data_IF_427914243203
#
_entry.id   IF_427914243203
#
_cell.length_a   1.000
_cell.length_b   1.000
_cell.length_c   1.000
_cell.angle_alpha   90.00
_cell.angle_beta   90.00
_cell.angle_gamma   90.00
#
_symmetry.space_group_name_H-M   'P 1'
#
loop_
_entity.id
_entity.type
_entity.pdbx_description
1 polymer ?
#
# COMPACT_ATOMS: atom_id res chain seq x y z
N UNK A 1 -18.86 33.05 -45.02
CA UNK A 1 -17.48 31.96 -44.18
C UNK A 1 -17.56 32.44 -42.47
N UNK A 2 -17.21 33.21 -41.92
CA UNK A 2 -17.29 33.88 -40.70
C UNK A 2 -18.32 33.20 -39.79
N UNK A 3 -19.52 33.96 -40.59
CA UNK A 3 -20.47 33.32 -39.56
C UNK A 3 -20.79 31.84 -39.20
N UNK A 4 -20.28 31.09 -40.20
CA UNK A 4 -20.70 29.68 -40.22
C UNK A 4 -19.69 28.59 -39.14
N UNK A 5 -18.36 29.45 -39.59
CA UNK A 5 -17.24 29.15 -38.76
C UNK A 5 -17.67 29.21 -36.99
N UNK A 6 -18.21 30.47 -36.33
CA UNK A 6 -18.72 30.67 -34.87
C UNK A 6 -19.82 29.74 -35.08
N UNK A 7 -21.02 29.66 -35.73
CA UNK A 7 -21.52 28.63 -35.44
C UNK A 7 -21.58 27.09 -34.75
N UNK A 8 -20.54 26.27 -35.85
CA UNK A 8 -19.85 25.37 -35.29
C UNK A 8 -19.39 25.18 -34.20
N UNK A 9 -18.38 26.13 -33.80
CA UNK A 9 -17.49 26.23 -32.56
C UNK A 9 -18.82 26.34 -31.44
N UNK A 10 -19.62 27.20 -31.43
CA UNK A 10 -20.44 27.00 -30.13
C UNK A 10 -21.01 25.97 -30.14
N UNK A 11 -21.66 25.09 -31.18
CA UNK A 11 -22.34 23.52 -31.54
C UNK A 11 -21.18 22.61 -30.28
N UNK A 12 -20.25 22.70 -31.05
CA UNK A 12 -19.21 21.86 -30.43
C UNK A 12 -18.79 22.44 -28.85
N UNK A 13 -19.10 23.24 -28.61
CA UNK A 13 -18.41 23.69 -26.97
C UNK A 13 -19.79 23.26 -25.91
N UNK A 14 -21.01 23.64 -26.64
CA UNK A 14 -22.04 23.29 -26.58
C UNK A 14 -22.19 21.12 -26.11
N UNK A 15 -21.84 21.10 -27.29
CA UNK A 15 -21.80 19.26 -27.19
C UNK A 15 -20.62 18.84 -26.32
N UNK A 16 -19.48 19.58 -26.38
CA UNK A 16 -18.25 19.16 -25.27
C UNK A 16 -19.50 19.42 -23.51
N UNK A 17 -20.01 20.57 -23.57
CA UNK A 17 -20.68 20.56 -21.77
C UNK A 17 -21.97 19.52 -21.92
N UNK A 18 -22.49 19.25 -23.16
CA UNK A 18 -23.63 17.82 -22.70
C UNK A 18 -22.81 16.40 -22.81
N UNK A 19 -22.06 16.51 -23.41
CA UNK A 19 -20.81 15.74 -23.05
C UNK A 19 -20.30 15.02 -21.94
N UNK A 20 -19.38 16.19 -21.48
CA UNK A 20 -19.06 16.05 -20.13
C UNK A 20 -19.27 15.43 -19.28
N UNK A 21 -19.29 13.73 -18.61
CA UNK A 21 -20.14 13.00 -18.17
C UNK A 21 -20.31 13.45 -16.81
N UNK A 22 -21.70 13.73 -15.83
CA UNK A 22 -22.18 14.15 -14.82
C UNK A 22 -21.38 13.64 -14.31
N UNK A 23 -20.96 14.00 -13.16
CA UNK A 23 -19.90 13.22 -12.48
C UNK A 23 -21.36 13.26 -11.48
N UNK A 24 -21.80 12.44 -11.68
CA UNK A 24 -22.68 11.58 -10.71
C UNK A 24 -22.28 11.67 -9.12
N UNK A 25 -22.57 12.29 -8.55
CA UNK A 25 -22.68 12.78 -6.84
C UNK A 25 -23.13 10.98 -6.92
N UNK A 26 -22.18 10.06 -6.89
CA UNK A 26 -22.48 8.83 -5.92
C UNK A 26 -22.90 9.48 -4.54
N UNK A 27 -24.01 10.23 -4.25
CA UNK A 27 -24.46 10.01 -2.98
C UNK A 27 -24.96 8.94 -2.74
N UNK A 28 -23.98 7.69 -2.52
CA UNK A 28 -24.34 6.58 -1.50
C UNK A 28 -24.17 6.80 -0.21
N UNK A 29 -24.82 7.17 0.33
CA UNK A 29 -25.49 7.07 2.11
C UNK A 29 -24.11 6.21 2.52
N UNK A 30 -23.31 5.28 2.05
CA UNK A 30 -22.13 4.42 2.08
C UNK A 30 -20.81 5.21 2.77
N UNK A 31 -21.20 5.97 3.64
CA UNK A 31 -19.57 6.96 4.49
C UNK A 31 -18.36 6.08 5.13
N UNK A 32 -17.78 6.91 6.17
CA UNK A 32 -16.63 6.10 6.54
C UNK A 32 -16.91 5.76 7.84
N UNK A 33 -17.99 6.29 8.02
CA UNK A 33 -18.72 5.42 9.68
C UNK A 33 -19.94 4.33 9.20
N UNK A 34 -20.61 4.50 8.58
CA UNK A 34 -21.40 3.35 8.26
C UNK A 34 -20.49 2.06 7.77
N UNK A 35 -18.68 2.77 7.13
CA UNK A 35 -18.16 1.30 6.88
C UNK A 35 -17.25 0.70 8.27
N UNK A 36 -17.01 1.78 8.74
CA UNK A 36 -16.40 1.60 10.04
C UNK A 36 -17.26 0.43 10.83
N UNK A 37 -18.45 1.04 11.26
CA UNK A 37 -19.43 0.33 11.81
C UNK A 37 -19.84 -1.46 11.01
N UNK A 38 -19.68 -1.44 10.10
CA UNK A 38 -19.92 -2.47 9.43
C UNK A 38 -18.56 -3.53 9.45
N UNK A 39 -17.22 -2.98 9.39
CA UNK A 39 -15.82 -3.40 9.61
C UNK A 39 -16.16 -4.16 10.99
N UNK A 40 -16.41 -3.22 12.16
CA UNK A 40 -16.58 -3.85 13.82
C UNK A 40 -17.21 -5.13 13.82
N UNK A 41 -18.64 -4.99 13.36
CA UNK A 41 -19.39 -6.24 13.27
C UNK A 41 -18.96 -7.60 12.06
N UNK A 42 -18.59 -7.34 10.96
CA UNK A 42 -17.94 -8.54 10.74
C UNK A 42 -16.87 -9.07 11.22
N UNK A 43 -15.94 -7.76 11.61
CA UNK A 43 -14.34 -8.58 12.34
C UNK A 43 -14.63 -8.97 13.97
N UNK A 44 -16.11 -8.74 14.38
CA UNK A 44 -16.59 -9.48 15.99
C UNK A 44 -15.30 -8.62 16.74
N UNK A 45 -15.78 -7.01 16.43
CA UNK A 45 -14.70 -5.98 17.40
C UNK A 45 -16.23 -5.24 18.19
N UNK A 46 -16.14 -5.54 19.47
CA UNK A 46 -17.27 -4.77 20.13
C UNK A 46 -16.55 -3.49 20.86
N UNK A 47 -15.33 -3.33 21.08
CA UNK A 47 -14.80 -2.34 21.58
C UNK A 47 -14.59 -0.99 21.25
N UNK A 48 -14.19 0.31 21.75
CA UNK A 48 -14.42 1.17 20.99
C UNK A 48 -13.16 1.10 19.85
N UNK A 49 -13.21 1.39 18.76
CA UNK A 49 -11.31 1.59 18.29
C UNK A 49 -10.58 2.93 19.15
N UNK A 50 -9.11 2.76 19.21
CA UNK A 50 -8.31 3.36 19.48
C UNK A 50 -8.10 4.33 19.30
N UNK A 51 -8.07 5.88 19.74
CA UNK A 51 -7.48 6.98 18.95
C UNK A 51 -6.34 6.82 18.25
N UNK A 52 -5.97 7.42 17.12
CA UNK A 52 -4.36 7.08 16.16
C UNK A 52 -3.54 8.27 16.05
N UNK A 53 -2.13 8.50 16.79
CA UNK A 53 -1.74 9.27 15.62
C UNK A 53 -0.76 8.96 14.91
N UNK A 54 -0.19 9.25 13.91
CA UNK A 54 1.16 8.91 12.76
C UNK A 54 1.87 8.91 13.69
N UNK A 55 2.26 9.55 14.58
CA UNK A 55 3.06 10.14 15.57
C UNK A 55 2.83 9.12 16.88
N UNK A 56 2.72 8.04 17.22
CA UNK A 56 2.66 7.07 18.39
C UNK A 56 2.87 5.92 17.44
N UNK A 57 3.29 6.06 16.23
CA UNK A 57 4.02 4.79 15.37
C UNK A 57 5.26 4.66 15.39
N UNK A 58 5.88 3.69 15.17
CA UNK A 58 7.43 3.60 15.10
C UNK A 58 7.64 4.18 13.54
N UNK A 59 8.99 5.33 13.94
CA UNK A 59 9.65 5.59 12.29
C UNK A 59 10.31 4.32 11.48
N UNK A 60 9.52 3.91 10.08
CA UNK A 60 10.18 3.54 9.65
C UNK A 60 11.69 3.78 8.76
N UNK A 61 12.56 3.02 9.52
CA UNK A 61 14.04 3.83 8.45
C UNK A 61 14.38 3.43 6.99
N UNK A 62 15.05 3.96 6.90
CA UNK A 62 15.39 4.26 5.26
C UNK A 62 16.93 3.87 5.14
N UNK A 63 17.32 2.58 4.19
CA UNK A 63 18.41 1.84 3.95
C UNK A 63 18.55 2.48 2.57
N UNK A 64 20.36 2.82 1.89
CA UNK A 64 20.54 3.00 1.28
C UNK A 64 21.70 2.07 1.07
N UNK A 65 22.17 0.82 0.19
CA UNK A 65 22.85 0.02 -0.11
C UNK A 65 23.21 -0.62 1.39
N UNK A 66 22.51 -0.71 2.33
CA UNK A 66 22.42 -1.45 3.63
C UNK A 66 23.03 -0.65 4.81
N UNK A 67 23.02 1.05 4.40
CA UNK A 67 23.15 1.88 5.20
C UNK A 67 22.23 2.94 5.22
N UNK A 68 21.70 3.43 7.04
CA UNK A 68 20.49 3.80 7.55
C UNK A 68 20.97 5.16 6.82
N UNK A 69 20.07 6.10 6.22
CA UNK A 69 19.93 7.68 5.98
C UNK A 69 19.66 8.50 7.29
N UNK A 70 20.80 8.93 7.91
CA UNK A 70 20.92 9.86 8.50
C UNK A 70 21.09 11.21 8.20
N UNK A 71 21.22 12.35 9.21
CA UNK A 71 21.31 13.71 8.83
C UNK A 71 22.88 13.68 8.15
N UNK A 72 23.71 13.39 9.34
CA UNK A 72 25.15 13.52 8.55
C UNK A 72 25.48 12.49 7.45
N UNK A 73 24.93 11.85 7.50
CA UNK A 73 25.16 11.01 5.54
C UNK A 73 24.13 11.05 4.65
N UNK A 74 23.32 11.73 4.87
CA UNK A 74 22.27 12.17 3.49
C UNK A 74 22.82 12.85 2.33
N UNK A 75 23.96 13.44 2.49
CA UNK A 75 24.48 13.95 0.60
C UNK A 75 25.22 12.87 0.49
N UNK A 76 25.45 11.75 1.35
CA UNK A 76 26.38 10.97 0.18
C UNK A 76 25.26 9.86 -0.21
N UNK A 77 24.27 9.53 0.73
CA UNK A 77 23.45 8.13 0.57
C UNK A 77 22.02 8.51 -0.39
N UNK A 78 21.80 9.89 -0.53
CA UNK A 78 20.62 10.29 -0.98
C UNK A 78 20.93 11.20 -2.59
N UNK A 79 21.82 10.57 -3.23
CA UNK A 79 22.59 11.11 -4.55
C UNK A 79 22.14 9.40 -4.84
N UNK A 80 22.48 8.33 -4.56
CA UNK A 80 22.21 7.22 -4.50
C UNK A 80 20.72 7.07 -5.52
N UNK A 81 20.36 6.53 -6.70
CA UNK A 81 18.88 5.86 -6.50
C UNK A 81 18.27 4.54 -5.74
N UNK A 82 19.25 4.22 -4.88
CA UNK A 82 18.86 3.03 -4.70
C UNK A 82 18.63 2.80 -3.31
N UNK A 83 17.51 3.41 -2.68
CA UNK A 83 16.75 2.86 -1.00
C UNK A 83 15.87 2.40 -1.25
N UNK A 84 15.71 1.49 -0.18
CA UNK A 84 14.48 0.60 0.20
C UNK A 84 13.59 1.01 0.05
N UNK A 85 13.27 2.31 0.49
CA UNK A 85 11.82 2.70 0.37
C UNK A 85 11.20 3.69 -0.49
N UNK A 86 11.10 3.59 -2.14
CA UNK A 86 11.23 4.41 -2.65
C UNK A 86 10.13 4.74 -3.50
N UNK A 87 9.99 6.62 -3.92
CA UNK A 87 8.77 7.19 -4.27
C UNK A 87 8.10 6.84 -5.25
N UNK A 88 7.58 5.72 -5.81
CA UNK A 88 6.70 5.40 -7.07
C UNK A 88 5.97 6.37 -7.65
N UNK A 89 4.81 6.57 -7.47
CA UNK A 89 4.17 7.51 -7.65
C UNK A 89 4.15 9.33 -7.72
N UNK A 90 5.41 9.68 -8.04
CA UNK A 90 5.90 10.95 -8.12
C UNK A 90 6.53 11.44 -9.33
N UNK A 91 6.60 10.96 -10.14
CA UNK A 91 7.66 10.62 -11.15
C UNK A 91 9.03 11.41 -10.87
N UNK A 92 9.21 11.75 -9.68
CA UNK A 92 10.50 12.63 -8.85
C UNK A 92 11.16 11.73 -8.01
N UNK A 93 12.06 10.98 -8.34
CA UNK A 93 12.75 9.74 -7.77
C UNK A 93 13.19 10.40 -6.58
N UNK A 94 12.74 9.65 -5.48
CA UNK A 94 13.48 9.97 -4.30
C UNK A 94 12.84 8.95 -2.88
N UNK A 95 13.97 8.81 -2.00
CA UNK A 95 13.70 7.93 -0.83
C UNK A 95 12.33 8.28 -0.01
N UNK A 96 11.44 7.73 0.22
CA UNK A 96 10.44 8.32 1.46
C UNK A 96 10.82 8.38 2.56
N UNK A 97 11.25 9.57 3.13
CA UNK A 97 11.71 9.51 4.98
C UNK A 97 10.20 9.50 5.73
N UNK A 98 10.60 9.61 6.95
CA UNK A 98 9.57 9.81 7.84
C UNK A 98 7.95 9.05 7.52
N UNK A 99 8.28 7.90 6.69
CA UNK A 99 7.05 6.86 6.89
C UNK A 99 7.07 6.44 8.71
N UNK A 100 5.88 5.94 8.93
CA UNK A 100 5.70 5.90 10.33
C UNK A 100 4.58 4.21 9.90
N UNK A 101 4.82 3.46 10.96
CA UNK A 101 3.90 2.36 11.17
C UNK A 101 3.20 2.24 12.87
N UNK A 102 2.49 1.91 13.35
CA UNK A 102 1.56 1.45 14.28
C UNK A 102 0.88 0.26 13.94
N UNK A 103 1.48 -0.90 15.06
CA UNK A 103 0.66 -1.92 15.00
C UNK A 103 -0.40 -1.98 16.33
N UNK A 104 -1.20 -2.13 16.30
CA UNK A 104 -2.50 -2.27 17.78
C UNK A 104 -3.08 -3.57 17.72
N UNK A 105 -2.46 -4.49 18.76
CA UNK A 105 -3.77 -5.79 18.79
C UNK A 105 -4.97 -4.69 19.65
N UNK A 106 -6.05 -5.07 18.94
CA UNK A 106 -7.40 -4.49 19.13
C UNK A 106 -7.79 -6.12 20.34
N UNK A 107 -7.60 -7.37 20.12
CA UNK A 107 -8.07 -8.23 20.71
C UNK A 107 -7.47 -9.64 20.80
N UNK A 108 -7.81 -10.91 20.68
CA UNK A 108 -7.06 -12.22 20.08
C UNK A 108 -6.79 -12.22 19.16
N UNK A 109 -7.92 -11.48 17.72
CA UNK A 109 -8.22 -11.91 16.40
C UNK A 109 -7.74 -11.01 15.75
N UNK A 110 -7.84 -9.56 16.48
CA UNK A 110 -8.28 -8.55 15.54
C UNK A 110 -6.65 -7.64 16.22
N UNK A 111 -6.20 -7.08 14.45
CA UNK A 111 -5.24 -6.38 14.85
C UNK A 111 -5.45 -4.77 13.80
N UNK A 112 -5.19 -4.13 14.18
CA UNK A 112 -5.14 -2.73 13.58
C UNK A 112 -4.07 -2.53 13.03
N UNK A 113 -3.68 -1.62 12.14
CA UNK A 113 -2.19 -1.33 11.24
C UNK A 113 -2.49 0.13 10.70
N UNK A 114 -1.90 1.26 11.18
CA UNK A 114 -1.61 2.53 10.85
C UNK A 114 -0.54 2.67 9.97
N UNK A 115 -0.38 2.58 8.98
CA UNK A 115 0.09 3.19 8.13
C UNK A 115 0.25 4.86 7.71
N UNK A 116 1.50 6.13 8.20
CA UNK A 116 1.86 7.11 7.58
C UNK A 116 2.74 7.17 6.89
N UNK A 117 2.62 8.35 5.76
CA UNK A 117 4.10 8.31 5.11
C UNK A 117 4.11 10.16 4.30
N UNK A 118 5.07 10.21 4.52
CA UNK A 118 5.17 12.03 4.31
C UNK A 118 5.70 12.23 2.79
N UNK A 119 5.33 13.00 2.24
CA UNK A 119 5.00 13.43 0.19
C UNK A 119 5.58 14.61 0.51
N UNK A 120 5.92 15.28 1.52
CA UNK A 120 6.30 16.77 1.29
C UNK A 120 5.25 17.85 1.51
N UNK A 121 5.38 19.18 2.16
CA UNK A 121 4.99 20.25 2.81
C UNK A 121 3.24 20.22 1.47
N UNK A 122 1.92 20.77 2.12
CA UNK A 122 0.86 21.27 1.23
C UNK A 122 1.16 22.32 -0.05
N UNK A 123 1.68 23.12 0.49
CA UNK A 123 1.99 24.51 -0.45
C UNK A 123 2.71 24.14 -1.74
N UNK A 124 4.21 23.10 -1.66
CA UNK A 124 5.01 22.55 -2.61
C UNK A 124 5.08 20.98 -2.52
N UNK A 125 4.99 20.33 -3.12
CA UNK A 125 4.70 18.81 -3.00
C UNK A 125 6.71 18.55 -3.09
N UNK A 126 7.28 19.56 -3.75
CA UNK A 126 8.79 19.47 -3.64
C UNK A 126 9.56 19.54 -2.46
N UNK A 127 9.02 20.76 -1.93
CA UNK A 127 9.76 21.68 -0.92
C UNK A 127 10.72 20.80 -0.09
N UNK A 128 9.94 19.94 0.20
CA UNK A 128 10.37 18.81 1.25
C UNK A 128 11.45 18.23 1.23
N UNK A 129 12.22 18.59 0.28
CA UNK A 129 13.41 17.83 -0.81
C UNK A 129 14.53 18.99 -0.74
N UNK A 130 13.77 19.97 -1.06
CA UNK A 130 14.68 21.50 -1.04
C UNK A 130 15.11 21.59 0.01
N UNK A 131 14.59 21.56 1.23
CA UNK A 131 14.90 21.54 2.40
C UNK A 131 15.65 20.71 3.02
N UNK A 132 17.38 20.56 2.55
CA UNK A 132 17.97 19.73 2.58
C UNK A 132 18.06 19.38 4.20
N UNK A 133 18.14 20.51 4.51
CA UNK A 133 17.99 20.82 6.52
C UNK A 133 17.51 19.62 7.28
N UNK A 134 16.40 19.26 6.66
CA UNK A 134 15.30 18.40 7.34
C UNK A 134 15.42 17.18 6.71
N UNK A 135 16.37 16.76 6.09
CA UNK A 135 16.72 15.45 5.06
C UNK A 135 17.43 14.74 6.10
N UNK A 136 17.15 13.63 6.78
CA UNK A 136 18.25 12.50 7.37
C UNK A 136 18.11 12.74 8.89
N UNK A 137 16.86 13.87 8.85
CA UNK A 137 16.83 14.00 10.63
C UNK A 137 16.20 12.64 11.29
N UNK A 138 15.49 12.50 12.52
CA UNK A 138 15.09 12.06 12.82
C UNK A 138 13.86 12.44 13.62
N UNK A 139 12.41 12.11 14.08
CA UNK A 139 11.21 12.67 14.33
C UNK A 139 11.95 13.27 15.74
N UNK A 140 12.39 12.99 16.69
CA UNK A 140 12.90 14.21 17.79
C UNK A 140 14.10 15.62 17.68
N UNK A 141 14.77 15.12 16.67
CA UNK A 141 15.64 16.55 15.62
C UNK A 141 14.51 17.52 15.08
N UNK A 142 13.83 16.69 14.68
CA UNK A 142 12.63 17.86 13.89
C UNK A 142 11.58 18.55 14.75
N UNK A 143 11.24 17.84 15.94
CA UNK A 143 10.46 18.43 17.02
C UNK A 143 11.58 19.37 17.97
N UNK A 144 12.86 18.99 18.31
CA UNK A 144 13.50 20.21 18.91
C UNK A 144 13.34 21.04 18.04
N UNK A 145 13.85 21.41 16.50
CA UNK A 145 13.65 22.43 15.76
C UNK A 145 12.11 23.08 15.21
N UNK A 146 10.80 22.70 15.74
CA UNK A 146 9.88 22.87 15.71
C UNK A 146 9.83 23.53 16.43
N UNK A 147 10.26 23.35 18.20
CA UNK A 147 9.60 24.08 19.43
C UNK A 147 10.86 25.09 19.86
N UNK A 148 12.18 25.24 19.08
CA UNK A 148 12.93 26.52 18.78
C UNK A 148 12.34 27.04 17.36
N UNK A 149 11.54 26.88 16.87
CA UNK A 149 11.26 28.12 15.85
C UNK A 149 9.97 29.42 16.55
N UNK A 150 9.82 30.25 15.64
CA UNK A 150 9.02 31.35 16.11
C UNK A 150 8.01 31.58 14.66
N UNK A 151 7.02 32.27 14.86
CA UNK A 151 6.06 33.05 13.74
C UNK A 151 5.86 32.21 12.82
N UNK A 152 6.11 32.31 11.28
CA UNK A 152 5.85 31.24 9.90
C UNK A 152 6.66 30.64 10.04
N UNK A 153 8.42 30.54 10.56
CA UNK A 153 9.11 29.42 10.97
C UNK A 153 8.55 28.54 11.53
N UNK A 154 7.14 28.70 12.81
CA UNK A 154 7.07 27.70 13.56
C UNK A 154 6.06 26.82 12.90
N UNK A 155 5.53 27.26 11.95
CA UNK A 155 4.18 26.84 11.05
C UNK A 155 4.59 26.36 9.89
N UNK A 156 6.11 26.46 9.54
CA UNK A 156 6.71 25.73 8.40
C UNK A 156 7.05 24.02 8.65
N UNK A 157 7.89 24.49 9.75
CA UNK A 157 8.33 23.27 10.67
C UNK A 157 7.37 22.40 11.06
N UNK A 158 5.89 22.75 11.19
CA UNK A 158 5.11 22.50 12.06
C UNK A 158 4.57 21.12 10.76
N UNK A 159 4.45 21.66 9.55
CA UNK A 159 3.94 20.51 8.43
C UNK A 159 4.90 19.50 8.08
N UNK A 160 6.43 20.28 8.60
CA UNK A 160 7.18 19.03 8.11
C UNK A 160 6.87 17.99 9.20
N UNK A 161 7.08 18.50 10.79
CA UNK A 161 6.87 17.44 11.34
C UNK A 161 5.39 16.49 11.75
N UNK A 162 4.72 17.06 11.53
CA UNK A 162 3.25 16.67 11.71
C UNK A 162 2.56 16.11 10.23
N UNK A 163 2.53 16.36 9.21
CA UNK A 163 1.80 16.02 7.98
C UNK A 163 1.99 14.87 6.94
N UNK A 164 1.21 14.57 6.83
CA UNK A 164 1.13 13.47 6.29
C UNK A 164 -0.21 12.99 4.55
N UNK A 165 0.95 12.50 3.78
CA UNK A 165 -0.15 12.58 1.92
C UNK A 165 -0.46 11.43 2.01
N UNK A 166 0.07 10.22 2.68
CA UNK A 166 -0.74 8.88 2.96
C UNK A 166 -0.65 7.85 3.75
N UNK A 167 -2.11 7.50 4.17
CA UNK A 167 -2.58 7.60 5.38
C UNK A 167 -2.87 6.27 5.08
N UNK A 168 -2.77 4.82 5.42
CA UNK A 168 -3.60 3.84 5.51
C UNK A 168 -3.88 3.38 7.00
N UNK A 169 -5.50 2.88 7.12
CA UNK A 169 -5.70 2.30 8.38
C UNK A 169 -6.37 0.55 7.90
N UNK A 170 -5.63 -0.11 8.10
CA UNK A 170 -6.17 -1.63 7.80
C UNK A 170 -6.51 -2.19 9.52
N UNK A 171 -7.63 -2.97 9.26
CA UNK A 171 -8.48 -3.82 10.25
C UNK A 171 -8.41 -5.08 9.96
N UNK A 172 -7.89 -5.64 10.54
CA UNK A 172 -7.69 -7.67 9.74
C UNK A 172 -7.87 -8.56 10.69
N UNK A 173 -9.17 -9.29 10.57
CA UNK A 173 -9.12 -10.66 11.36
C UNK A 173 -7.84 -11.44 11.12
N UNK A 174 -7.16 -11.65 12.28
CA UNK A 174 -5.85 -12.77 12.18
C UNK A 174 -6.25 -14.48 11.93
N UNK A 175 -7.48 -14.88 12.14
CA UNK A 175 -7.95 -16.10 11.90
C UNK A 175 -9.01 -15.94 10.87
N UNK A 176 -9.89 -15.78 10.78
CA UNK A 176 -10.78 -15.32 9.39
C UNK A 176 -10.04 -14.85 8.26
N UNK A 177 -9.30 -14.27 8.32
CA UNK A 177 -8.63 -13.29 7.07
C UNK A 177 -9.99 -11.95 6.53
N UNK A 178 -10.75 -11.76 7.24
CA UNK A 178 -11.43 -10.54 7.07
C UNK A 178 -10.85 -9.23 7.08
N UNK A 179 -11.40 -8.50 6.13
CA UNK A 179 -9.99 -7.25 6.17
C UNK A 179 -10.73 -6.10 6.18
N UNK A 180 -10.31 -4.68 6.24
CA UNK A 180 -10.70 -3.73 5.96
C UNK A 180 -10.09 -2.60 5.67
N UNK A 181 -10.24 -1.27 5.21
CA UNK A 181 -9.12 -0.65 4.90
C UNK A 181 -10.09 1.31 4.72
N UNK A 182 -9.33 2.37 5.05
CA UNK A 182 -9.48 3.18 5.09
C UNK A 182 -8.22 3.84 4.29
N UNK A 183 -8.24 4.80 3.63
CA UNK A 183 -6.95 5.68 3.08
C UNK A 183 -7.53 7.49 3.06
N UNK A 184 -6.25 7.91 3.23
CA UNK A 184 -6.29 9.29 2.73
C UNK A 184 -5.02 9.09 1.82
N UNK A 185 -5.29 10.08 0.11
CA UNK A 185 -3.98 10.02 -0.03
C UNK A 185 -4.04 11.42 -0.75
N UNK A 186 -2.85 12.17 -1.11
CA UNK A 186 -2.80 13.38 -2.00
C UNK A 186 -2.59 14.14 -1.07
N UNK A 187 -3.92 14.81 -0.65
CA UNK A 187 -3.31 16.10 0.25
C UNK A 187 -3.15 15.48 1.86
N UNK A 188 -1.86 16.79 2.17
CA UNK A 188 -1.15 16.23 3.43
C UNK A 188 -2.14 17.03 4.62
N UNK A 189 -2.26 16.13 5.41
CA UNK A 189 -3.02 15.91 6.99
C UNK A 189 -2.13 15.92 8.24
N UNK A 190 -2.68 16.25 9.11
CA UNK A 190 -2.09 16.26 10.26
C UNK A 190 -2.06 15.02 10.86
N UNK A 191 -1.02 14.31 11.25
CA UNK A 191 -1.44 12.95 11.98
C UNK A 191 -1.98 12.56 13.20
N UNK A 192 -2.94 13.59 13.78
CA UNK A 192 -3.77 13.33 14.52
C UNK A 192 -5.37 13.31 13.60
N UNK A 193 -5.27 11.60 13.92
CA UNK A 193 -6.74 10.94 13.15
C UNK A 193 -7.85 11.22 14.37
N UNK A 194 -8.99 11.30 13.46
CA UNK A 194 -10.30 11.25 14.05
C UNK A 194 -10.69 10.08 14.59
N UNK A 195 -11.51 9.86 16.13
CA UNK A 195 -12.07 8.25 15.81
C UNK A 195 -12.75 7.95 14.78
N UNK A 196 -12.43 7.07 14.67
CA UNK A 196 -13.29 6.32 13.41
C UNK A 196 -14.62 5.72 13.25
N UNK A 197 -15.17 5.27 14.57
CA UNK A 197 -16.62 4.60 15.33
C UNK A 197 -16.87 5.63 16.11
N UNK A 198 -16.74 6.76 16.25
CA UNK A 198 -17.76 7.77 17.35
C UNK A 198 -17.25 9.25 16.68
N UNK A 199 -18.23 10.13 17.04
CA UNK A 199 -18.41 11.39 16.80
C UNK A 199 -16.69 11.70 17.21
N UNK A 200 -16.60 13.28 15.82
CA UNK A 200 -15.49 14.13 16.66
C UNK A 200 -15.87 15.02 17.67
N UNK A 201 -14.96 14.81 18.93
CA UNK A 201 -15.25 15.86 20.31
C UNK A 201 -14.64 17.17 20.33
N UNK A 202 -14.82 17.65 20.80
CA UNK A 202 -14.54 19.56 20.61
C UNK A 202 -13.26 19.57 20.33
N UNK A 203 -12.92 20.67 20.19
CA UNK A 203 -11.37 20.98 19.62
C UNK A 203 -10.39 20.70 21.22
N UNK A 204 -10.51 21.19 22.65
CA UNK A 204 -9.81 21.08 23.64
C UNK A 204 -9.42 19.97 23.54
N UNK A 205 -10.72 18.92 23.95
CA UNK A 205 -10.80 17.68 24.52
C UNK A 205 -10.15 16.45 23.24
N UNK A 206 -10.10 16.73 21.96
CA UNK A 206 -9.29 16.16 20.71
C UNK A 206 -8.11 16.29 20.95
N UNK A 207 -7.32 17.33 21.30
CA UNK A 207 -5.79 17.23 21.06
C UNK A 207 -5.54 16.89 22.60
N UNK A 208 -6.42 16.78 23.84
CA UNK A 208 -6.00 16.25 25.12
C UNK A 208 -6.04 14.73 25.33
N UNK A 209 -6.16 13.89 24.15
CA UNK A 209 -6.31 12.88 24.22
C UNK A 209 -5.59 12.12 23.47
N UNK A 210 -4.48 12.39 22.75
CA UNK A 210 -3.44 12.43 22.33
C UNK A 210 -2.26 12.85 23.10
N UNK A 211 -1.44 12.04 22.92
CA UNK A 211 0.35 11.93 23.70
C UNK A 211 0.77 13.91 23.50
N UNK A 212 0.90 13.96 24.84
CA UNK A 212 1.25 15.32 25.26
C UNK A 212 2.79 15.84 24.34
N UNK A 213 3.61 14.74 24.78
CA UNK A 213 4.85 14.93 24.10
C UNK A 213 4.80 15.24 22.36
N UNK A 214 3.97 14.87 21.69
CA UNK A 214 3.47 15.53 20.38
C UNK A 214 3.35 17.05 20.05
N UNK A 215 4.44 17.71 19.06
CA UNK A 215 3.69 18.78 18.78
C UNK A 215 2.00 19.21 18.71
N UNK A 216 1.90 20.54 19.64
CA UNK A 216 0.37 20.95 18.62
C UNK A 216 -0.03 21.81 18.18
N UNK A 217 -1.43 21.85 17.08
CA UNK A 217 -0.68 22.96 16.05
C UNK A 217 -0.36 24.39 16.42
N UNK A 218 -0.15 25.29 15.84
CA UNK A 218 0.47 26.69 16.20
C UNK A 218 -1.12 27.20 15.65
N UNK A 219 -1.39 28.76 16.65
CA UNK A 219 -2.36 28.76 16.68
C UNK A 219 -3.56 29.35 15.34
N UNK A 220 -2.16 30.01 14.60
CA UNK A 220 -2.81 29.94 12.86
C UNK A 220 -2.57 28.67 12.30
N UNK A 221 -2.92 27.63 12.73
CA UNK A 221 -2.47 26.48 11.46
C UNK A 221 -4.09 26.47 11.16
N UNK A 222 -4.13 25.77 9.83
CA UNK A 222 -5.14 25.55 9.32
C UNK A 222 -6.14 24.53 9.70
N UNK A 223 -7.26 24.84 10.65
CA UNK A 223 -7.89 23.77 11.07
C UNK A 223 -8.67 22.69 10.38
N UNK A 224 -8.65 22.83 9.09
CA UNK A 224 -9.15 21.58 8.57
C UNK A 224 -8.31 19.95 8.35
N UNK A 225 -6.93 20.58 8.38
CA UNK A 225 -5.69 19.97 8.31
C UNK A 225 -5.26 18.79 9.60
N UNK A 226 -5.99 19.67 10.80
CA UNK A 226 -5.99 18.51 12.15
C UNK A 226 -8.01 18.04 12.69
N UNK A 227 -8.30 18.74 12.73
CA UNK A 227 -9.61 19.37 13.37
C UNK A 227 -10.94 18.33 11.82
N UNK A 228 -11.19 17.53 11.84
CA UNK A 228 -12.26 16.88 10.81
C UNK A 228 -12.48 15.54 11.23
N UNK A 229 -13.39 15.18 11.04
CA UNK A 229 -14.10 14.07 11.08
C UNK A 229 -14.15 12.63 10.36
N UNK A 230 -14.35 11.70 10.48
CA UNK A 230 -13.60 10.63 9.92
C UNK A 230 -14.00 10.93 8.30
N UNK A 231 -15.09 10.68 7.96
CA UNK A 231 -15.83 11.76 6.39
C UNK A 231 -15.04 12.44 5.67
N UNK A 232 -14.61 13.50 6.64
CA UNK A 232 -13.25 14.59 6.18
C UNK A 232 -12.22 13.95 6.28
N UNK A 233 -11.98 13.06 6.71
CA UNK A 233 -10.46 12.55 7.24
C UNK A 233 -9.75 11.92 6.11
N UNK A 234 -10.77 10.92 5.73
CA UNK A 234 -10.56 9.95 4.66
C UNK A 234 -10.94 9.84 3.44
N UNK A 235 -10.97 9.32 2.22
CA UNK A 235 -11.44 8.73 1.03
C UNK A 235 -12.99 8.17 1.03
N UNK A 236 -13.88 8.43 0.71
CA UNK A 236 -14.99 7.25 0.88
C UNK A 236 -14.47 5.82 0.45
N UNK A 237 -15.45 4.49 1.26
CA UNK A 237 -14.91 3.61 0.75
C UNK A 237 -15.39 2.84 -0.90
N UNK A 238 -16.23 3.38 -1.31
CA UNK A 238 -16.01 3.67 -2.62
C UNK A 238 -14.93 3.80 -3.81
N UNK A 239 -14.66 5.25 -3.66
CA UNK A 239 -13.41 5.98 -4.10
C UNK A 239 -12.10 5.12 -3.59
N UNK A 240 -12.19 4.98 -2.20
CA UNK A 240 -10.83 3.51 -1.89
C UNK A 240 -10.65 2.42 -2.54
N UNK A 241 -12.20 1.51 -3.07
CA UNK A 241 -12.25 0.29 -3.80
C UNK A 241 -11.26 0.57 -5.02
N UNK A 242 -12.30 1.63 -5.82
CA UNK A 242 -12.25 2.16 -6.66
C UNK A 242 -10.75 2.82 -7.65
N UNK A 243 -10.15 3.06 -6.53
CA UNK A 243 -8.45 3.39 -6.70
C UNK A 243 -7.37 2.31 -6.92
N UNK A 244 -8.36 1.04 -7.10
CA UNK A 244 -7.64 -0.43 -7.52
C UNK A 244 -6.87 -0.97 -6.68
N UNK A 245 -6.71 -0.50 -5.25
CA UNK A 245 -5.05 -0.98 -4.44
C UNK A 245 -5.08 -2.52 -4.54
N UNK A 246 -5.75 -3.71 -4.65
CA UNK A 246 -5.78 -5.01 -4.68
C UNK A 246 -5.63 -5.50 -6.55
N UNK A 247 -5.35 -4.45 -7.51
CA UNK A 247 -4.70 -4.52 -8.86
C UNK A 247 -3.30 -4.63 -8.62
N UNK A 248 -2.48 -3.75 -7.47
CA UNK A 248 -1.02 -3.70 -7.27
C UNK A 248 -0.72 -4.31 -6.34
N UNK A 249 -1.78 -4.36 -5.53
CA UNK A 249 -1.04 -4.92 -3.79
C UNK A 249 -1.72 -6.29 -3.66
N UNK A 250 -0.58 -7.14 -2.89
CA UNK A 250 -0.65 -8.55 -2.41
C UNK A 250 -1.83 -8.59 -1.63
N UNK A 251 -3.06 -9.70 -1.79
CA UNK A 251 -4.15 -9.96 -1.22
C UNK A 251 -3.79 -10.59 0.46
N UNK A 252 -2.98 -10.05 1.08
CA UNK A 252 -2.67 -10.39 2.46
C UNK A 252 -3.19 -10.08 3.35
N UNK A 253 -3.99 -9.11 2.77
CA UNK A 253 -5.08 -7.87 4.11
C UNK A 253 -3.85 -6.73 4.92
N UNK A 254 -2.65 -7.14 4.68
CA UNK A 254 -1.41 -5.80 4.74
C UNK A 254 -0.80 -5.64 4.31
N UNK A 255 -0.04 -4.10 4.14
CA UNK A 255 0.90 -3.89 3.21
C UNK A 255 2.64 -4.23 3.85
N UNK A 256 2.58 -5.46 3.07
CA UNK A 256 3.92 -5.81 3.32
C UNK A 256 4.96 -5.03 2.25
N UNK A 257 6.16 -4.71 2.94
CA UNK A 257 7.65 -4.57 2.07
C UNK A 257 9.30 -5.32 2.53
N UNK A 258 10.37 -5.07 2.33
CA UNK A 258 11.07 -5.72 3.31
C UNK A 258 11.90 -4.88 4.57
N UNK A 259 11.59 -3.58 4.20
CA UNK A 259 11.53 -2.96 5.70
C UNK A 259 10.15 -2.36 6.21
N UNK A 260 8.70 -2.81 5.91
CA UNK A 260 7.75 -2.73 6.85
C UNK A 260 7.86 -3.88 7.62
N UNK A 261 8.07 -4.91 6.88
CA UNK A 261 7.75 -6.61 7.24
C UNK A 261 8.85 -7.35 8.34
N UNK A 262 8.51 -7.69 9.05
CA UNK A 262 9.00 -9.04 10.05
C UNK A 262 9.65 -7.71 11.49
N UNK A 263 10.08 -6.86 11.47
CA UNK A 263 10.73 -6.60 12.71
C UNK A 263 9.72 -5.01 13.41
N UNK A 264 8.62 -4.71 12.77
CA UNK A 264 7.45 -3.76 13.47
C UNK A 264 6.42 -4.05 13.58
N UNK A 265 6.19 -5.77 14.30
CA UNK A 265 5.44 -5.93 14.85
C UNK A 265 4.25 -6.44 14.24
N UNK A 266 4.50 -6.28 12.52
CA UNK A 266 3.01 -6.79 11.94
C UNK A 266 2.91 -8.52 12.13
N UNK A 267 1.79 -8.89 11.99
CA UNK A 267 1.55 -10.66 11.58
C UNK A 267 2.19 -11.54 10.72
N UNK A 268 3.20 -12.21 11.08
CA UNK A 268 4.01 -13.09 10.00
C UNK A 268 3.18 -13.49 8.85
N UNK A 269 4.12 -13.10 7.80
CA UNK A 269 3.48 -12.83 6.24
C UNK A 269 3.30 -14.97 5.67
N UNK A 270 3.84 -15.49 6.61
CA UNK A 270 3.88 -17.28 6.26
C UNK A 270 2.36 -17.30 6.73
N UNK A 271 1.80 -16.66 8.14
CA UNK A 271 0.72 -17.14 8.59
C UNK A 271 -0.44 -16.34 7.81
N UNK A 272 -0.42 -15.02 7.25
CA UNK A 272 -1.43 -14.64 6.54
C UNK A 272 -1.76 -15.59 5.64
N UNK A 273 -0.59 -15.64 4.34
CA UNK A 273 -0.34 -16.29 3.15
C UNK A 273 -1.06 -17.32 3.34
N UNK A 274 -1.91 -18.40 4.79
CA UNK A 274 -2.54 -19.19 4.50
C UNK A 274 -3.90 -18.72 4.78
N UNK A 275 -4.24 -17.90 5.04
CA UNK A 275 -5.42 -16.85 5.08
C UNK A 275 -6.23 -16.05 3.73
N UNK A 276 -7.44 -16.62 3.96
CA UNK A 276 -7.77 -15.46 2.20
C UNK A 276 -7.85 -14.02 2.73
N UNK A 277 -7.80 -13.33 1.81
CA UNK A 277 -8.50 -11.91 2.19
C UNK A 277 -9.45 -11.63 1.51
N UNK A 278 -10.80 -11.38 2.55
CA UNK A 278 -11.97 -11.36 2.62
C UNK A 278 -12.47 -10.03 2.87
N UNK A 279 -12.49 -8.67 1.98
CA UNK A 279 -12.41 -8.04 1.97
C UNK A 279 -13.88 -7.45 3.07
N UNK A 280 -14.13 -6.75 3.55
CA UNK A 280 -15.37 -6.26 4.11
C UNK A 280 -15.82 -4.97 3.76
N UNK A 281 -17.25 -4.75 3.53
CA UNK A 281 -18.11 -3.80 2.65
C UNK A 281 -18.11 -4.05 1.27
N UNK A 282 -19.40 -3.69 0.57
CA UNK A 282 -19.72 -3.51 -0.51
C UNK A 282 -19.18 -3.10 -1.58
N UNK A 283 -18.67 -1.86 -1.78
CA UNK A 283 -17.72 -1.64 -2.50
C UNK A 283 -15.92 -2.34 -2.86
N UNK A 284 -15.76 -2.95 -1.75
CA UNK A 284 -14.45 -3.49 -1.66
C UNK A 284 -15.11 -4.90 -2.23
N UNK A 285 -16.33 -5.47 -1.84
CA UNK A 285 -16.48 -6.91 -2.04
C UNK A 285 -17.07 -6.27 -3.97
N UNK A 286 -17.45 -5.69 -4.28
CA UNK A 286 -18.14 -5.51 -5.87
C UNK A 286 -16.61 -5.33 -6.45
N UNK A 287 -15.40 -4.30 -6.50
CA UNK A 287 -14.58 -4.12 -7.01
C UNK A 287 -13.87 -5.54 -7.29
N UNK A 288 -13.48 -6.60 -6.28
CA UNK A 288 -13.04 -7.58 -5.84
C UNK A 288 -13.64 -8.68 -6.97
N UNK A 289 -14.98 -8.90 -7.54
CA UNK A 289 -15.61 -9.59 -7.92
C UNK A 289 -15.33 -8.68 -9.28
N UNK A 290 -15.38 -7.69 -9.48
CA UNK A 290 -14.86 -6.88 -10.57
C UNK A 290 -13.89 -7.26 -12.02
N UNK A 291 -13.07 -7.45 -10.73
CA UNK A 291 -11.24 -7.93 -11.22
C UNK A 291 -11.25 -9.47 -11.49
N UNK A 292 -12.28 -10.30 -11.53
CA UNK A 292 -11.80 -11.68 -11.28
C UNK A 292 -10.60 -12.54 -11.18
N UNK A 293 -10.13 -11.79 -10.11
CA UNK A 293 -9.17 -12.86 -9.89
C UNK A 293 -9.23 -14.06 -9.58
N UNK A 294 -7.94 -14.85 -10.25
CA UNK A 294 -7.85 -16.46 -9.77
C UNK A 294 -6.06 -15.99 -9.06
N UNK A 295 -6.69 -17.12 -8.17
CA UNK A 295 -5.18 -17.64 -7.18
C UNK A 295 -4.64 -18.53 -7.97
N UNK A 296 -3.22 -18.03 -8.34
CA UNK A 296 -2.13 -19.28 -8.72
C UNK A 296 -1.18 -19.55 -8.03
N UNK A 297 -0.67 -21.05 -8.09
CA UNK A 297 0.83 -21.56 -7.94
C UNK A 297 0.65 -22.11 -9.06
N UNK A 298 2.18 -22.90 -8.83
CA UNK A 298 2.35 -24.25 -9.48
C UNK A 298 2.29 -25.44 -8.98
N UNK A 299 2.83 -26.36 -10.15
CA UNK A 299 2.74 -27.80 -9.33
C UNK A 299 4.67 -27.78 -9.33
N UNK A 300 5.15 -28.56 -8.03
CA UNK A 300 6.19 -28.64 -7.75
C UNK A 300 7.29 -28.51 -8.53
N UNK A 301 8.34 -28.03 -8.68
CA UNK A 301 9.60 -27.61 -9.58
C UNK A 301 10.87 -28.62 -8.72
N UNK A 302 11.22 -29.27 -9.71
CA UNK A 302 12.16 -30.20 -9.27
C UNK A 302 11.66 -30.97 -7.70
N UNK A 303 10.70 -31.32 -7.53
CA UNK A 303 10.31 -31.62 -6.37
C UNK A 303 9.82 -30.33 -5.03
N UNK A 304 10.19 -29.24 -5.32
CA UNK A 304 9.81 -28.84 -4.10
C UNK A 304 8.80 -27.57 -4.69
N UNK A 305 7.95 -27.74 -3.03
CA UNK A 305 6.78 -26.17 -3.29
C UNK A 305 7.31 -24.70 -4.34
N UNK A 306 6.24 -24.01 -4.68
CA UNK A 306 6.31 -23.00 -5.46
C UNK A 306 6.53 -21.92 -4.38
N UNK A 307 8.17 -21.61 -4.10
CA UNK A 307 8.79 -20.68 -3.17
C UNK A 307 7.87 -19.10 -3.29
N UNK A 308 7.51 -18.56 -4.29
CA UNK A 308 6.31 -17.08 -3.92
C UNK A 308 5.22 -17.62 -3.08
N UNK A 309 5.04 -18.77 -3.26
CA UNK A 309 3.02 -19.04 -2.73
C UNK A 309 3.62 -19.64 -1.33
N UNK A 310 4.69 -20.22 -0.82
CA UNK A 310 4.59 -20.29 0.51
C UNK A 310 4.65 -19.19 1.59
N UNK A 311 4.97 -18.13 1.17
CA UNK A 311 4.87 -16.55 1.53
C UNK A 311 3.57 -15.33 0.97
N UNK A 312 3.52 -16.21 0.01
CA UNK A 312 2.19 -15.01 -0.94
C UNK A 312 0.94 -15.45 -1.59
N UNK A 313 0.02 -15.32 -1.25
CA UNK A 313 -1.19 -15.28 -2.32
C UNK A 313 -1.00 -14.83 -3.58
N UNK A 314 -0.59 -15.42 -4.62
CA UNK A 314 -0.23 -14.66 -5.92
C UNK A 314 -1.63 -15.23 -6.21
N UNK A 315 -1.93 -14.11 -6.92
CA UNK A 315 -3.47 -13.70 -8.10
C UNK A 315 -3.07 -13.07 -9.51
N UNK A 316 -3.57 -13.56 -10.38
CA UNK A 316 -3.54 -13.01 -11.78
C UNK A 316 -3.43 -12.03 -11.94
N UNK A 317 -4.06 -10.75 -11.11
CA UNK A 317 -3.75 -9.51 -11.27
C UNK A 317 -2.97 -9.03 -10.06
N UNK A 318 -2.58 -8.07 -10.11
CA UNK A 318 -1.36 -7.20 -8.73
C UNK A 318 0.05 -8.51 -8.49
N UNK A 319 -0.06 -9.19 -8.00
CA UNK A 319 1.06 -9.81 -7.95
C UNK A 319 1.57 -10.66 -8.41
N UNK A 320 0.94 -11.09 -9.71
CA UNK A 320 1.11 -11.60 -10.73
C UNK A 320 1.73 -10.48 -11.77
N UNK A 321 1.51 -9.49 -11.71
CA UNK A 321 1.53 -8.12 -12.36
C UNK A 321 3.11 -7.78 -12.44
N UNK A 322 3.49 -6.54 -12.33
CA UNK A 322 4.60 -5.76 -12.57
C UNK A 322 5.22 -6.38 -10.68
N UNK A 323 4.46 -6.53 -9.97
CA UNK A 323 5.09 -6.59 -8.25
C UNK A 323 5.69 -7.76 -8.17
N UNK A 324 5.93 -8.55 -9.24
CA UNK A 324 7.21 -9.94 -9.18
C UNK A 324 8.00 -9.69 -9.80
N UNK A 325 8.51 -9.15 -10.60
CA UNK A 325 9.27 -8.56 -11.53
C UNK A 325 10.36 -7.55 -11.03
N UNK A 326 9.17 -6.26 -9.99
CA UNK A 326 10.00 -5.75 -9.02
C UNK A 326 10.67 -6.53 -7.97
N UNK A 327 10.21 -7.50 -7.38
CA UNK A 327 10.51 -8.20 -6.26
C UNK A 327 11.67 -9.18 -6.48
N UNK A 328 11.71 -9.35 -7.44
CA UNK A 328 13.00 -10.66 -7.81
C UNK A 328 13.62 -10.33 -8.86
N UNK A 329 13.92 -9.04 -9.16
CA UNK A 329 14.77 -7.71 -10.11
C UNK A 329 15.02 -8.51 -11.37
N UNK A 330 13.82 -8.26 -12.06
CA UNK A 330 13.79 -8.71 -13.41
C UNK A 330 12.37 -7.89 -14.40
N UNK A 331 12.90 -6.30 -14.01
CA UNK A 331 12.49 -5.36 -14.35
C UNK A 331 11.84 -5.38 -15.81
N UNK A 332 10.38 -4.73 -16.77
CA UNK A 332 10.43 -4.52 -17.91
C UNK A 332 11.00 -2.85 -18.20
N UNK A 333 11.70 -2.59 -19.17
CA UNK A 333 12.30 -1.69 -19.34
C UNK A 333 12.39 -0.36 -19.31
N UNK A 334 11.04 0.31 -19.42
CA UNK A 334 10.91 1.72 -18.71
C UNK A 334 11.26 1.58 -17.33
N UNK A 335 10.62 0.78 -16.25
CA UNK A 335 10.93 0.20 -14.74
C UNK A 335 12.34 0.24 -14.15
N UNK A 336 13.10 -0.79 -15.09
CA UNK A 336 14.24 -0.86 -14.58
C UNK A 336 15.30 0.10 -14.45
N UNK A 337 15.45 0.80 -15.95
CA UNK A 337 16.77 1.87 -16.03
C UNK A 337 16.50 2.68 -14.92
N UNK A 338 15.63 2.82 -13.65
CA UNK A 338 15.62 3.40 -12.96
C UNK A 338 15.67 3.22 -11.57
N UNK A 339 15.07 1.50 -11.33
CA UNK A 339 15.54 0.93 -10.06
C UNK A 339 16.95 -0.09 -10.03
N UNK A 340 17.87 -0.21 -11.05
CA UNK A 340 18.82 -0.55 -10.81
C UNK A 340 20.28 0.37 -11.08
N UNK A 341 20.87 1.07 -9.63
CA UNK A 341 22.18 1.16 -9.73
C UNK A 341 22.54 0.09 -8.52
N UNK A 342 22.22 -1.00 -7.94
CA UNK A 342 22.93 -1.80 -7.19
C UNK A 342 23.42 -2.97 -7.91
N UNK A 343 24.44 -3.45 -6.95
CA UNK A 343 24.85 -4.51 -7.38
C UNK A 343 24.07 -5.84 -6.81
N UNK A 344 23.21 -5.78 -6.14
CA UNK A 344 22.18 -6.72 -5.75
C UNK A 344 20.73 -6.04 -6.20
N UNK A 345 19.89 -6.39 -7.32
CA UNK A 345 19.07 -6.03 -8.00
C UNK A 345 17.84 -6.63 -6.75
N UNK A 346 17.98 -7.48 -6.13
CA UNK A 346 17.07 -8.67 -5.59
C UNK A 346 16.43 -8.30 -4.13
N UNK A 347 15.29 -7.84 -3.23
CA UNK A 347 15.11 -8.15 -2.12
C UNK A 347 13.95 -9.33 -2.15
N UNK A 348 13.45 -10.11 -2.91
CA UNK A 348 13.06 -11.45 -2.56
C UNK A 348 13.97 -12.50 -3.33
N UNK A 349 13.81 -13.63 -3.17
CA UNK A 349 13.00 -14.28 -1.45
C UNK A 349 14.44 -13.40 -0.28
N UNK A 350 13.59 -13.50 1.01
CA UNK A 350 14.46 -13.14 1.94
C UNK A 350 15.35 -14.87 2.80
N UNK A 351 15.54 -15.24 1.74
CA UNK A 351 16.10 -16.81 2.29
C UNK A 351 17.96 -17.23 1.14
N UNK A 352 18.23 -17.08 1.75
CA UNK A 352 19.98 -17.62 1.27
C UNK A 352 19.28 -19.09 0.60
N UNK A 353 19.06 -18.51 -0.89
CA UNK A 353 19.16 -19.88 -1.90
C UNK A 353 20.04 -19.81 -2.82
N UNK A 354 19.97 -20.89 -3.56
CA UNK A 354 20.48 -20.57 -5.21
C UNK A 354 19.56 -20.10 -5.75
N UNK A 355 20.05 -18.94 -6.47
CA UNK A 355 19.79 -18.03 -7.66
C UNK A 355 19.40 -18.50 -9.12
N UNK A 356 19.94 -19.63 -9.08
CA UNK A 356 19.02 -20.53 -10.62
C UNK A 356 17.74 -21.19 -10.12
N UNK A 357 17.46 -21.98 -9.31
CA UNK A 357 16.50 -22.23 -8.50
C UNK A 357 15.66 -21.01 -8.53
N UNK A 358 15.78 -19.88 -7.65
CA UNK A 358 15.19 -19.00 -7.87
C UNK A 358 14.57 -18.38 -8.88
N UNK A 359 15.25 -18.31 -10.14
CA UNK A 359 15.05 -18.18 -11.00
C UNK A 359 13.90 -19.12 -12.15
N UNK A 360 14.09 -19.97 -11.52
CA UNK A 360 13.18 -21.18 -12.44
C UNK A 360 11.88 -20.72 -11.52
N UNK A 361 11.96 -20.60 -10.48
CA UNK A 361 10.57 -20.81 -9.69
C UNK A 361 10.04 -19.24 -10.08
N UNK A 362 10.61 -18.38 -10.08
CA UNK A 362 9.86 -16.79 -10.88
C UNK A 362 9.37 -17.07 -12.09
N UNK A 363 9.96 -17.66 -12.70
CA UNK A 363 10.11 -17.77 -14.65
C UNK A 363 8.56 -18.51 -14.27
N UNK A 364 8.55 -19.60 -13.80
CA UNK A 364 7.40 -20.77 -13.89
C UNK A 364 5.92 -19.91 -13.29
N UNK A 365 5.93 -19.28 -12.30
CA UNK A 365 5.01 -18.22 -11.44
C UNK A 365 4.75 -17.32 -12.79
N UNK A 366 5.82 -16.50 -13.45
CA UNK A 366 5.31 -15.41 -14.04
C UNK A 366 4.46 -16.24 -15.40
N UNK A 367 4.99 -17.64 -16.35
CA UNK A 367 4.49 -17.96 -17.25
C UNK A 367 2.84 -18.73 -16.91
N UNK A 368 2.57 -19.23 -15.07
CA UNK A 368 1.13 -19.39 -14.86
C UNK A 368 0.43 -18.04 -14.53
N UNK A 369 1.22 -17.18 -14.49
CA UNK A 369 0.46 -15.50 -13.90
C UNK A 369 -0.18 -15.57 -15.43
N UNK A 370 0.63 -15.57 -16.77
CA UNK A 370 -0.16 -15.10 -17.90
C UNK A 370 -0.27 -16.20 -18.53
N UNK A 371 -0.40 -17.63 -18.46
CA UNK A 371 -1.54 -18.76 -18.96
C UNK A 371 -2.04 -19.90 -17.75
N UNK A 372 -3.04 -19.29 -16.75
CA UNK A 372 -3.44 -19.87 -15.65
C UNK A 372 -4.02 -20.88 -16.18
N UNK A 373 -4.48 -21.30 -17.04
CA UNK A 373 -4.54 -23.08 -17.86
C UNK A 373 -3.31 -23.96 -18.06
N UNK A 374 -2.36 -23.55 -18.28
CA UNK A 374 -1.40 -24.13 -19.05
C UNK A 374 -0.99 -25.36 -18.11
N UNK A 375 -0.40 -26.59 -18.27
CA UNK A 375 0.26 -27.66 -17.93
C UNK A 375 1.29 -27.25 -17.26
N UNK A 376 0.97 -27.82 -15.62
CA UNK A 376 1.90 -27.07 -14.78
C UNK A 376 1.75 -26.36 -13.89
N UNK A 377 0.59 -25.63 -14.03
CA UNK A 377 -0.20 -24.16 -13.17
C UNK A 377 -1.25 -24.86 -12.51
N UNK A 378 -1.37 -24.06 -11.73
CA UNK A 378 -2.95 -24.27 -10.74
C UNK A 378 -3.24 -23.25 -10.12
N UNK A 379 -4.39 -23.34 -10.25
CA UNK A 379 -5.82 -22.26 -10.21
C UNK A 379 -6.45 -22.54 -9.06
N UNK A 380 -7.24 -21.73 -8.07
CA UNK A 380 -8.44 -21.78 -7.84
C UNK A 380 -9.11 -20.60 -7.60
N UNK A 381 -10.31 -20.51 -7.36
CA UNK A 381 -11.08 -19.68 -7.40
C UNK A 381 -11.04 -18.92 -5.93
N UNK A 382 -10.62 -17.41 -5.95
CA UNK A 382 -10.75 -16.12 -5.26
C UNK A 382 -11.10 -15.39 -5.20
N UNK A 383 -12.50 -15.14 -4.52
CA UNK A 383 -13.34 -14.31 -4.63
C UNK A 383 -13.27 -13.58 -3.12
N UNK A 384 -14.02 -12.35 -2.60
CA UNK A 384 -13.90 -11.46 -1.86
C UNK A 384 -15.20 -12.19 -0.35
N UNK A 385 -15.94 -13.45 -0.39
CA UNK A 385 -16.60 -13.45 0.50
C UNK A 385 -16.05 -15.45 0.79
N UNK A 386 -16.58 -15.94 2.11
CA UNK A 386 -16.43 -17.07 1.97
C UNK A 386 -17.22 -18.13 1.37
N UNK A 387 -18.49 -17.71 0.56
CA UNK A 387 -19.29 -18.00 -0.16
C UNK A 387 -18.21 -18.79 -1.90
N UNK A 388 -17.42 -17.78 -2.13
CA UNK A 388 -16.26 -17.64 -3.28
C UNK A 388 -15.24 -18.51 -2.95
N UNK A 389 -15.08 -18.92 -1.58
CA UNK A 389 -13.71 -19.76 -1.62
C UNK A 389 -13.84 -21.33 -1.58
N UNK A 390 -13.07 -22.06 -1.79
CA UNK A 390 -13.30 -23.69 -1.98
C UNK A 390 -13.31 -23.93 -0.62
N UNK A 391 -13.88 -25.15 -0.36
CA UNK A 391 -14.24 -26.51 1.15
C UNK A 391 -12.86 -26.18 1.74
N UNK A 392 -12.83 -26.16 2.75
CA UNK A 392 -11.02 -26.69 3.10
C UNK A 392 -9.71 -25.73 2.52
N UNK A 393 -10.19 -24.44 1.79
CA UNK A 393 -9.35 -23.19 1.69
C UNK A 393 -7.59 -23.07 2.57
N UNK A 394 -8.05 -23.39 3.80
CA UNK A 394 -6.90 -22.93 5.02
C UNK A 394 -6.25 -24.19 4.93
N UNK A 395 -6.97 -25.64 4.78
CA UNK A 395 -5.74 -26.78 4.23
C UNK A 395 -4.88 -26.49 2.59
N UNK A 396 -5.31 -25.88 2.02
CA UNK A 396 -4.60 -25.43 0.73
C UNK A 396 -5.66 -26.76 -0.04
N UNK A 397 -7.10 -26.58 0.00
CA UNK A 397 -7.88 -27.80 -0.54
C UNK A 397 -8.30 -26.31 -2.25
N UNK A 398 -9.07 -26.81 -3.20
CA UNK A 398 -9.73 -26.44 -4.31
C UNK A 398 -9.34 -25.71 -5.29
N UNK A 399 -7.40 -26.39 -5.30
CA UNK A 399 -6.91 -26.04 -6.64
C UNK A 399 -7.07 -27.16 -7.93
N UNK A 400 -7.53 -26.06 -8.96
CA UNK A 400 -7.62 -26.93 -10.86
C UNK A 400 -6.36 -27.41 -10.92
N UNK A 401 -5.33 -28.20 -11.47
CA UNK A 401 -4.72 -28.41 -12.44
C UNK A 401 -4.78 -27.66 -13.63
N UNK A 402 -4.37 -27.12 -14.58
CA UNK A 402 -4.37 -26.25 -15.75
C UNK A 402 -4.07 -27.58 -16.89
N UNK A 403 -4.76 -27.72 -17.63
CA UNK A 403 -4.72 -28.62 -18.76
C UNK A 403 -4.76 -28.34 -20.31
N UNK A 404 -4.52 -27.16 -20.01
CA UNK A 404 -4.16 -26.14 -21.94
C UNK A 404 -2.73 -26.98 -21.75
N UNK A 405 -1.90 -25.90 -23.10
CA UNK A 405 -0.90 -26.69 -23.89
C UNK A 405 0.33 -26.07 -22.85
N UNK A 406 1.48 -26.97 -22.76
CA UNK A 406 2.62 -27.51 -21.93
C UNK A 406 3.63 -25.83 -22.03
N UNK A 407 3.04 -24.68 -22.47
CA UNK A 407 3.61 -23.23 -22.04
C UNK A 407 5.10 -23.23 -21.14
N UNK A 408 4.72 -23.68 -20.55
CA UNK A 408 5.40 -22.56 -18.91
C UNK A 408 6.95 -23.90 -18.75
N UNK A 409 6.51 -24.80 -19.18
CA UNK A 409 8.18 -26.70 -19.50
C UNK A 409 9.07 -25.25 -20.34
N UNK A 410 8.14 -24.51 -21.40
CA UNK A 410 9.24 -23.86 -22.46
C UNK A 410 10.32 -23.02 -21.53
N UNK A 411 9.53 -22.11 -20.80
CA UNK A 411 9.84 -21.00 -20.34
C UNK A 411 11.10 -21.33 -19.03
N UNK A 412 10.81 -22.39 -19.05
CA UNK A 412 11.81 -22.51 -17.57
C UNK A 412 13.15 -23.14 -17.99
N UNK A 413 12.64 -23.97 -19.25
CA UNK A 413 14.11 -24.08 -20.07
C UNK A 413 14.61 -23.04 -21.44
N UNK A 414 14.37 -21.57 -20.84
CA UNK A 414 14.58 -20.83 -22.12
C UNK A 414 16.11 -20.06 -21.84
N UNK A 415 16.34 -19.63 -22.98
CA UNK A 415 17.79 -18.85 -22.71
C UNK A 415 17.68 -17.63 -21.90
N UNK A 416 16.39 -16.91 -22.25
CA UNK A 416 16.16 -15.54 -21.58
C UNK A 416 16.05 -15.30 -20.02
N UNK A 417 16.01 -16.91 -19.88
CA UNK A 417 16.03 -17.35 -17.99
C UNK A 417 17.20 -17.52 -17.31
N UNK A 418 17.74 -18.65 -18.45
CA UNK A 418 19.56 -18.91 -18.11
C UNK A 418 18.81 -19.66 -16.78
N UNK A 419 17.72 -20.29 -16.61
CA UNK A 419 17.18 -20.89 -15.54
C UNK A 419 18.58 -21.88 -15.10
N UNK A 420 19.71 -22.56 -15.69
CA UNK A 420 19.90 -23.76 -15.43
C UNK A 420 21.18 -23.33 -15.19
N UNK A 421 21.32 -22.11 -15.49
CA UNK A 421 22.81 -21.53 -14.99
C UNK A 421 22.99 -20.99 -13.90
N UNK A 422 23.92 -21.61 -13.19
CA UNK A 422 24.64 -20.64 -12.06
C UNK A 422 25.75 -19.62 -12.02
N UNK A 423 25.17 -18.68 -11.45
CA UNK A 423 25.62 -17.51 -11.66
C UNK A 423 27.26 -17.12 -11.24
#
# INVERSE_FOLDING_TARGET
>A
MKKLLISVVIILICLFFFLAPVNQEISSNYDVYQYVKECKAELGITRKLPLLSCLDGEQIPIFVDKHEIQRDNWDELSSAKKCDNPHWLGGDMGCWTYSHIQVLQLDNENVMVLNCRQKGNQLNKTWFRKTKTNLGMNQQQRKEQYDNAHGAEKTELYYLYNTFNDIGVILRNTHTGKSCYLTQYGDAVTGFLPPLDAQLPGKSDYLNKYNPDQARPPKDFPEELWYRNANQAFKSPGFTANAGCIDCHNAHGFKYSPYINSKQGLPRIQAMSKLPMLPVGKPFIDRFRDADFLQVTTEAIDGMPQLCTQCHNMTTSGTCGDSIDFATGRPSTTLHTWLTRSTSSKWMPPLIMDSALIKKHVATMKCCCNNPDAKGCKTRKFGPTLADLPKDFSKGEGWVSGQGANLCKGTMNSIQWNADKVE
#
